data_IF_858014494934
#
_entry.id   IF_858014494934
#
_cell.length_a   1.000
_cell.length_b   1.000
_cell.length_c   1.000
_cell.angle_alpha   90.00
_cell.angle_beta   90.00
_cell.angle_gamma   90.00
#
_symmetry.space_group_name_H-M   'P 1'
#
loop_
_entity.id
_entity.type
_entity.pdbx_description
1 polymer ?
#
# COMPACT_ATOMS: atom_id res chain seq x y z
N UNK A 1 -23.66 -14.10 19.18
CA UNK A 1 -22.51 -14.17 19.47
C UNK A 1 -21.94 -12.91 18.70
N UNK A 2 -21.75 -11.52 19.27
CA UNK A 2 -20.66 -10.65 18.65
C UNK A 2 -19.08 -10.88 18.94
N UNK A 3 -18.63 -11.09 18.03
CA UNK A 3 -17.23 -11.69 17.55
C UNK A 3 -16.93 -9.91 17.06
N UNK A 4 -16.51 -8.73 17.83
CA UNK A 4 -15.88 -8.12 17.65
C UNK A 4 -14.75 -7.83 18.14
N UNK A 5 -13.76 -8.91 17.26
CA UNK A 5 -12.32 -8.99 16.88
C UNK A 5 -11.69 -7.58 17.07
N UNK A 6 -11.64 -6.41 17.68
CA UNK A 6 -11.07 -5.38 17.36
C UNK A 6 -10.29 -5.49 18.54
N UNK A 7 -8.65 -6.11 18.37
CA UNK A 7 -7.60 -5.74 19.34
C UNK A 7 -6.69 -4.73 18.58
N UNK A 8 -7.61 -3.40 19.12
CA UNK A 8 -6.88 -1.93 18.89
C UNK A 8 -5.50 -1.76 19.25
N UNK A 9 -4.36 -2.40 18.87
CA UNK A 9 -3.12 -2.98 19.16
C UNK A 9 -2.35 -1.76 17.34
N UNK A 10 -3.01 -1.02 17.16
CA UNK A 10 -2.25 -0.39 15.64
C UNK A 10 -1.22 0.08 16.20
N UNK A 11 -0.21 -0.94 15.83
CA UNK A 11 1.32 -0.56 15.70
C UNK A 11 1.83 0.29 14.79
N UNK A 12 0.68 0.78 13.77
CA UNK A 12 0.93 1.82 12.75
C UNK A 12 1.62 3.52 13.81
N UNK A 13 2.95 3.64 13.09
CA UNK A 13 3.36 5.12 13.76
C UNK A 13 2.96 6.00 12.25
N UNK A 14 1.80 6.39 12.32
CA UNK A 14 1.76 7.74 11.26
C UNK A 14 2.67 8.61 11.50
N UNK A 15 3.36 9.60 10.62
CA UNK A 15 4.05 10.88 10.54
C UNK A 15 3.15 11.62 10.25
N UNK A 16 3.74 12.84 10.78
CA UNK A 16 3.51 13.77 11.78
C UNK A 16 3.25 14.99 10.07
N UNK A 17 1.51 14.86 9.95
CA UNK A 17 1.45 15.73 8.48
C UNK A 17 0.84 15.19 8.01
N UNK A 18 0.74 13.46 7.49
CA UNK A 18 0.04 12.70 6.86
C UNK A 18 -0.75 11.81 7.41
N UNK A 19 -1.71 10.96 6.74
CA UNK A 19 -2.91 10.22 7.11
C UNK A 19 -2.36 8.80 6.67
N UNK A 20 -2.99 8.00 7.66
CA UNK A 20 -3.32 6.60 7.01
C UNK A 20 -4.13 6.47 6.60
N UNK A 21 -4.38 6.11 5.10
CA UNK A 21 -5.18 5.35 4.30
C UNK A 21 -5.00 3.82 3.67
N UNK A 22 -6.61 3.15 4.48
CA UNK A 22 -6.13 1.72 4.27
C UNK A 22 -7.17 1.37 2.95
N UNK A 23 -6.86 0.84 1.24
CA UNK A 23 -7.39 1.03 0.43
C UNK A 23 -6.81 -0.93 0.15
N UNK A 24 -8.39 -1.47 -0.85
CA UNK A 24 -8.32 -2.34 -1.06
C UNK A 24 -7.09 -2.80 -2.26
N UNK A 25 -6.52 -3.73 -2.41
CA UNK A 25 -5.59 -4.22 -3.46
C UNK A 25 -5.91 -5.58 -4.02
N UNK A 26 -6.17 -5.80 -5.31
CA UNK A 26 -6.61 -6.69 -5.95
C UNK A 26 -5.37 -7.79 -6.33
N UNK A 27 -4.19 -7.17 -6.52
CA UNK A 27 -2.59 -7.63 -6.70
C UNK A 27 -2.14 -8.55 -6.51
N UNK A 28 -2.38 -9.63 -6.49
CA UNK A 28 -1.16 -10.93 -6.20
C UNK A 28 -0.24 -10.86 -6.78
N UNK A 29 0.79 -9.94 -6.65
CA UNK A 29 2.17 -9.85 -7.53
C UNK A 29 2.50 -8.40 -6.90
N UNK A 30 2.97 -8.24 -5.27
CA UNK A 30 3.67 -6.76 -4.98
C UNK A 30 4.80 -7.88 -4.87
N UNK A 31 5.56 -6.86 -5.87
CA UNK A 31 7.19 -7.48 -6.62
C UNK A 31 7.93 -8.99 -5.34
N UNK A 32 6.91 -9.89 -5.57
CA UNK A 32 7.60 -11.48 -5.14
C UNK A 32 7.50 -11.12 -3.69
N UNK A 33 6.88 -10.06 -2.76
CA UNK A 33 7.08 -10.27 -1.53
C UNK A 33 8.03 -8.94 -0.92
N UNK A 34 8.12 -8.28 -1.72
CA UNK A 34 9.08 -7.15 -1.76
C UNK A 34 8.29 -6.09 -1.26
N UNK A 35 6.91 -5.63 -1.11
CA UNK A 35 6.46 -5.16 -0.64
C UNK A 35 6.08 -5.18 0.95
N UNK A 36 7.00 -5.01 2.41
CA UNK A 36 6.58 -4.43 3.46
C UNK A 36 6.34 -3.38 4.06
N UNK A 37 6.15 -3.50 5.19
CA UNK A 37 5.90 -2.28 5.93
C UNK A 37 7.17 -1.62 6.69
N UNK A 38 7.39 0.08 5.48
CA UNK A 38 8.39 1.03 5.64
C UNK A 38 8.63 0.88 4.33
N UNK A 39 8.06 -0.10 3.62
CA UNK A 39 8.35 0.37 1.93
C UNK A 39 8.07 1.30 1.33
N UNK A 40 8.51 2.03 -0.09
CA UNK A 40 7.93 2.53 -0.73
C UNK A 40 7.14 2.14 -2.18
N UNK A 41 5.65 2.37 -2.31
CA UNK A 41 5.78 2.18 -3.48
C UNK A 41 4.84 3.25 -4.25
N UNK A 42 4.62 3.24 -5.85
CA UNK A 42 4.20 4.10 -6.62
C UNK A 42 2.53 3.52 -6.82
N UNK A 43 1.70 4.48 -6.63
CA UNK A 43 0.25 3.81 -6.91
C UNK A 43 -0.31 4.42 -7.72
N UNK A 44 -0.62 3.36 -8.51
CA UNK A 44 -1.78 3.51 -9.76
C UNK A 44 -3.20 3.24 -9.31
N UNK A 45 -4.34 3.77 -10.57
CA UNK A 45 -5.63 3.39 -10.20
C UNK A 45 -5.81 2.84 -11.50
N UNK A 46 -6.12 1.72 -12.15
CA UNK A 46 -7.48 1.34 -13.46
C UNK A 46 -8.58 2.45 -13.46
N UNK A 47 -8.36 3.32 -14.00
CA UNK A 47 -9.66 3.74 -14.68
C UNK A 47 -10.49 3.27 -15.20
N UNK A 48 -11.73 3.02 -15.62
CA UNK A 48 -12.64 2.39 -16.02
C UNK A 48 -12.26 2.87 -17.42
N UNK A 49 -11.84 2.11 -18.49
CA UNK A 49 -11.76 1.96 -20.26
C UNK A 49 -10.45 1.86 -20.49
N UNK A 50 -9.77 1.05 -19.21
CA UNK A 50 -8.26 0.49 -19.57
C UNK A 50 -7.29 1.34 -18.97
N UNK A 51 -7.40 2.84 -18.56
CA UNK A 51 -6.61 3.34 -18.73
C UNK A 51 -6.23 3.67 -16.99
N UNK A 52 -4.67 3.70 -17.28
CA UNK A 52 -4.11 3.61 -15.90
C UNK A 52 -3.36 5.00 -15.53
N UNK A 53 -3.51 5.10 -14.56
CA UNK A 53 -3.51 6.59 -13.93
C UNK A 53 -2.66 6.80 -12.60
N UNK A 54 -1.91 7.86 -12.45
CA UNK A 54 -0.95 7.49 -11.14
C UNK A 54 -1.70 7.87 -10.65
N UNK A 55 -1.79 8.12 -9.26
CA UNK A 55 -2.26 8.78 -7.89
C UNK A 55 -1.28 9.35 -7.02
N UNK A 56 -0.27 8.99 -6.96
CA UNK A 56 1.26 8.94 -6.19
C UNK A 56 2.39 8.18 -6.83
N UNK A 57 3.67 8.98 -5.62
CA UNK A 57 4.84 8.34 -6.00
C UNK A 57 5.72 8.40 -4.69
N UNK A 58 6.20 7.31 -4.48
CA UNK A 58 7.04 6.87 -3.14
C UNK A 58 6.29 6.94 -2.51
N UNK A 59 4.91 6.40 -2.60
CA UNK A 59 4.52 6.36 -0.66
C UNK A 59 4.65 5.93 -0.15
N UNK A 60 4.76 5.72 1.45
CA UNK A 60 5.62 4.95 2.56
C UNK A 60 3.90 4.19 2.81
N UNK A 61 4.52 3.05 2.79
CA UNK A 61 3.63 1.81 3.25
C UNK A 61 3.67 1.42 4.58
N UNK A 62 2.52 1.85 5.60
CA UNK A 62 2.37 1.83 7.23
C UNK A 62 2.24 0.12 7.55
N UNK A 63 1.03 -0.52 6.93
CA UNK A 63 1.04 -1.78 7.08
C UNK A 63 0.55 -2.69 5.76
N UNK A 64 0.83 -3.84 5.81
CA UNK A 64 -0.21 -4.89 4.59
C UNK A 64 -0.60 -6.25 5.30
N UNK A 65 -1.42 -6.70 4.46
CA UNK A 65 -2.24 -7.61 4.91
C UNK A 65 -1.40 -8.98 4.69
N UNK A 66 -0.25 -8.62 4.49
CA UNK A 66 0.67 -10.00 3.80
C UNK A 66 1.09 -10.57 5.23
N UNK A 67 0.13 -11.74 5.31
CA UNK A 67 0.60 -12.29 6.60
C UNK A 67 1.90 -12.82 6.42
N UNK A 68 3.06 -12.52 8.00
CA UNK A 68 4.70 -12.72 7.09
C UNK A 68 4.46 -14.27 7.76
N UNK A 69 4.49 -14.89 6.62
CA UNK A 69 4.47 -16.64 6.72
C UNK A 69 5.49 -16.61 5.80
N UNK A 70 7.04 -17.04 6.35
CA UNK A 70 7.97 -17.31 5.90
C UNK A 70 7.83 -18.65 4.61
N UNK A 71 8.07 -17.93 3.63
CA UNK A 71 7.84 -19.19 2.39
C UNK A 71 6.93 -18.96 1.68
N UNK A 72 5.68 -17.87 2.14
CA UNK A 72 4.86 -17.96 0.84
C UNK A 72 4.60 -16.74 0.29
N UNK A 73 4.31 -16.80 -1.17
CA UNK A 73 4.08 -15.46 -1.20
C UNK A 73 2.57 -15.38 -1.49
N UNK A 74 2.31 -14.42 -0.08
CA UNK A 74 1.06 -14.17 -0.05
C UNK A 74 0.23 -13.03 -0.23
N UNK A 75 -0.62 -13.20 -1.08
CA UNK A 75 -1.75 -12.16 -1.94
C UNK A 75 -1.98 -10.89 -0.73
N UNK A 76 -1.57 -9.79 -0.81
CA UNK A 76 -1.89 -8.57 -0.20
C UNK A 76 -3.57 -8.02 -0.75
N UNK A 77 -4.66 -8.42 0.06
CA UNK A 77 -5.78 -7.84 -0.16
C UNK A 77 -5.80 -6.41 0.11
N UNK A 78 -5.40 -5.76 1.34
CA UNK A 78 -5.03 -4.54 1.67
C UNK A 78 -3.81 -3.89 2.00
N UNK A 79 -3.91 -2.54 1.81
CA UNK A 79 -2.47 -2.01 2.50
C UNK A 79 -2.60 -0.60 3.14
N UNK A 80 -2.21 -0.27 3.87
CA UNK A 80 -2.41 0.80 4.52
C UNK A 80 -1.15 1.78 4.78
N UNK A 81 -1.65 3.09 3.64
CA UNK A 81 -0.56 4.28 3.12
C UNK A 81 -0.54 5.14 4.18
N UNK A 82 1.11 5.82 4.09
CA UNK A 82 0.92 7.24 4.61
C UNK A 82 0.76 7.97 3.59
N UNK A 83 -0.17 9.11 3.22
CA UNK A 83 -0.44 10.14 2.33
C UNK A 83 -0.78 11.54 2.87
N UNK A 84 -0.29 12.38 2.11
CA UNK A 84 -1.17 13.68 2.49
C UNK A 84 -2.35 13.89 2.19
N UNK A 85 -2.58 14.95 3.89
CA UNK A 85 -4.45 15.12 3.69
C UNK A 85 -5.12 15.40 2.23
N UNK A 86 -4.34 16.09 1.31
CA UNK A 86 -5.31 16.51 0.11
C UNK A 86 -5.16 15.37 -0.66
N UNK A 87 -3.91 14.02 -1.15
CA UNK A 87 -4.64 12.99 -1.71
C UNK A 87 -5.43 12.00 -0.83
N UNK A 88 -6.01 12.38 0.35
CA UNK A 88 -6.87 11.26 0.94
C UNK A 88 -8.26 11.02 -0.06
N UNK A 89 -8.24 12.41 -0.27
CA UNK A 89 -10.05 11.96 -1.26
C UNK A 89 -9.77 11.60 -2.42
N UNK A 90 -8.75 11.99 -3.04
CA UNK A 90 -8.21 11.13 -4.40
C UNK A 90 -8.07 9.73 -4.40
N UNK A 91 -7.16 8.87 -2.81
CA UNK A 91 -6.83 7.83 -2.82
C UNK A 91 -7.80 7.09 -2.73
N UNK A 92 -9.51 7.92 -1.71
CA UNK A 92 -10.54 7.04 -1.61
C UNK A 92 -10.98 7.46 -2.99
N UNK A 93 -11.20 8.08 -3.24
CA UNK A 93 -12.35 8.38 -4.71
C UNK A 93 -11.94 7.21 -5.55
N UNK A 94 -10.42 6.90 -6.28
CA UNK A 94 -10.05 6.22 -6.76
C UNK A 94 -10.20 4.80 -6.32
N UNK A 95 -9.73 4.08 -5.06
CA UNK A 95 -10.33 2.64 -4.83
C UNK A 95 -11.81 2.59 -4.86
N UNK A 96 -12.80 3.84 -4.68
CA UNK A 96 -13.99 3.43 -5.32
C UNK A 96 -14.32 2.83 -6.51
N UNK A 97 -13.19 3.77 -7.08
CA UNK A 97 -13.71 3.86 -9.09
C UNK A 97 -13.09 2.45 -9.69
N UNK A 98 -12.43 1.95 -9.15
CA UNK A 98 -11.31 0.97 -10.01
C UNK A 98 -10.17 0.20 -9.10
N UNK A 99 -9.57 -0.61 -9.74
CA UNK A 99 -8.30 -1.28 -8.96
C UNK A 99 -6.79 -0.33 -8.72
N UNK A 100 -6.61 -0.70 -7.63
CA UNK A 100 -5.57 0.44 -7.02
C UNK A 100 -4.25 -0.72 -7.35
N UNK A 101 -3.07 -0.42 -7.85
CA UNK A 101 -1.78 -1.01 -8.35
C UNK A 101 -1.19 -0.48 -7.65
N UNK A 102 -0.06 -1.50 -6.82
CA UNK A 102 1.32 -1.49 -6.44
C UNK A 102 2.78 -1.46 -7.18
N UNK A 103 3.42 -0.77 -7.50
CA UNK A 103 4.65 -0.87 -8.19
C UNK A 103 5.55 -0.15 -7.66
N UNK A 104 6.47 -1.26 -6.87
CA UNK A 104 7.94 -0.22 -6.28
C UNK A 104 8.65 0.20 -7.28
N UNK A 105 8.76 1.11 -6.84
CA UNK A 105 9.86 2.28 -7.63
C UNK A 105 11.06 1.99 -7.82
N UNK A 106 12.16 1.91 -9.01
CA UNK A 106 13.26 1.87 -9.22
C UNK A 106 13.98 2.44 -8.26
N UNK A 107 14.91 2.20 -7.46
CA UNK A 107 16.42 3.13 -6.77
C UNK A 107 16.15 3.09 -5.62
N UNK A 108 17.11 2.55 -4.68
CA UNK A 108 18.41 2.77 -5.28
C UNK A 108 19.68 1.45 -4.96
N UNK A 109 20.35 1.42 -6.14
CA UNK A 109 21.24 0.10 -6.19
C UNK A 109 21.69 0.23 -4.77
N UNK A 110 22.15 -0.51 -3.74
CA UNK A 110 23.06 -0.43 -2.61
C UNK A 110 24.36 0.12 -3.30
N UNK A 111 24.84 1.32 -2.01
CA UNK A 111 26.05 1.52 -1.92
C UNK A 111 27.07 0.05 -2.09
N UNK A 112 27.38 -0.09 -3.58
CA UNK A 112 28.62 -0.92 -3.67
C UNK A 112 29.59 -1.07 -2.51
N UNK A 113 29.59 -1.73 -1.35
CA UNK A 113 30.49 -1.50 -0.31
C UNK A 113 32.38 -1.99 -1.16
N UNK A 114 32.50 -1.08 -1.35
CA UNK A 114 34.04 -1.01 -1.62
C UNK A 114 35.22 -1.04 -0.36
#
# INVERSE_FOLDING_TARGET
VMDRVGDGSSRISVPAGLEAVSVASDDVLAVGGSVQEGSFVDVYVETGEGRIALLGKKILVLETSAAVDQGSSAAIAWVTLAVTPESVSELLSASCKGTIHLVLPGGQAAPEEA
#
